data_IF_258949791356
#
_entry.id   IF_258949791356
#
_cell.length_a   1.000
_cell.length_b   1.000
_cell.length_c   1.000
_cell.angle_alpha   90.00
_cell.angle_beta   90.00
_cell.angle_gamma   90.00
#
_symmetry.space_group_name_H-M   'P 1'
#
loop_
_entity.id
_entity.type
_entity.pdbx_description
1 polymer ?
#
# COMPACT_ATOMS: atom_id res chain seq x y z
N UNK A 1 27.12 -12.62 12.94
CA UNK A 1 25.78 -12.17 13.97
C UNK A 1 24.92 -13.06 13.56
N UNK A 2 24.31 -13.67 14.66
CA UNK A 2 23.23 -13.88 15.39
C UNK A 2 22.29 -13.52 14.53
N UNK A 3 21.11 -14.60 13.85
CA UNK A 3 19.68 -14.58 13.25
C UNK A 3 18.83 -13.93 14.63
N UNK A 4 17.85 -13.11 14.35
CA UNK A 4 16.88 -13.25 14.95
C UNK A 4 16.39 -14.21 15.34
N UNK A 5 15.21 -15.19 16.45
CA UNK A 5 14.77 -16.20 16.77
C UNK A 5 13.09 -16.12 16.05
N UNK A 6 12.85 -17.17 15.09
CA UNK A 6 11.87 -17.11 14.50
C UNK A 6 11.11 -17.21 15.27
N UNK A 7 9.72 -16.16 15.00
CA UNK A 7 8.50 -15.91 15.67
C UNK A 7 7.25 -16.40 15.03
N UNK A 8 6.60 -17.45 15.13
CA UNK A 8 5.86 -17.95 14.64
C UNK A 8 4.05 -17.84 15.23
N UNK A 9 3.51 -17.42 13.67
CA UNK A 9 2.02 -17.03 14.08
C UNK A 9 1.42 -17.84 14.80
N UNK A 10 0.41 -17.70 15.33
CA UNK A 10 -1.10 -18.30 16.10
C UNK A 10 -1.28 -19.20 14.72
N UNK A 11 -1.75 -20.51 14.87
CA UNK A 11 -1.94 -21.50 14.25
C UNK A 11 -3.25 -21.12 13.31
N UNK A 12 -3.36 -21.00 11.93
CA UNK A 12 -4.69 -20.75 11.14
C UNK A 12 -5.29 -19.53 10.80
N UNK A 13 -4.19 -18.73 11.16
CA UNK A 13 -3.90 -16.98 11.09
C UNK A 13 -3.37 -16.78 9.60
N UNK A 14 -3.50 -15.59 9.32
CA UNK A 14 -3.12 -14.75 8.47
C UNK A 14 -3.46 -13.33 8.19
N UNK A 15 -2.56 -12.99 7.38
CA UNK A 15 -2.76 -11.34 6.85
C UNK A 15 -1.96 -11.27 5.62
N UNK A 16 -2.17 -10.24 4.95
CA UNK A 16 -2.23 -9.60 3.57
C UNK A 16 -0.94 -8.53 3.58
N UNK A 17 0.17 -8.44 2.68
CA UNK A 17 0.77 -7.84 2.46
C UNK A 17 0.09 -7.21 0.60
N UNK A 18 0.08 -5.96 0.25
CA UNK A 18 0.24 -5.70 -1.00
C UNK A 18 0.60 -4.28 -1.52
N UNK A 19 1.86 -4.52 -2.49
CA UNK A 19 2.25 -3.58 -2.76
C UNK A 19 1.34 -3.11 -3.98
N UNK A 20 1.46 -1.58 -3.96
CA UNK A 20 0.42 -0.74 -4.91
C UNK A 20 1.20 0.63 -5.51
N UNK A 21 0.77 0.70 -6.55
CA UNK A 21 1.31 1.79 -7.97
C UNK A 21 0.54 2.81 -7.68
N UNK A 22 1.63 4.17 -7.52
CA UNK A 22 0.98 5.21 -7.68
C UNK A 22 0.85 5.82 -9.40
N UNK A 23 -0.39 6.27 -9.53
CA UNK A 23 -0.21 6.80 -11.26
C UNK A 23 -1.06 8.41 -11.31
N UNK A 24 -0.83 9.23 -11.75
CA UNK A 24 -1.12 10.29 -12.27
C UNK A 24 -2.42 10.27 -13.13
N UNK A 25 -3.49 10.42 -12.41
CA UNK A 25 -4.55 10.31 -12.86
C UNK A 25 -4.64 11.44 -14.46
N UNK A 26 -3.93 12.27 -14.55
CA UNK A 26 -4.04 12.97 -15.63
C UNK A 26 -3.19 12.35 -16.78
N UNK A 27 -2.40 11.27 -16.70
CA UNK A 27 -1.42 10.23 -17.96
C UNK A 27 -1.33 9.09 -17.56
N UNK A 28 -1.66 8.64 -16.20
CA UNK A 28 -1.30 7.62 -15.67
C UNK A 28 -0.08 6.88 -15.54
N UNK A 29 0.95 7.93 -16.04
CA UNK A 29 2.28 7.69 -15.43
C UNK A 29 2.35 7.29 -14.04
N UNK A 30 3.55 6.72 -13.42
CA UNK A 30 3.96 6.22 -12.52
C UNK A 30 4.48 8.34 -11.67
N UNK A 31 4.22 8.49 -10.62
CA UNK A 31 4.43 9.79 -9.76
C UNK A 31 4.83 9.21 -8.21
N UNK A 32 5.90 10.16 -8.31
CA UNK A 32 6.35 10.54 -6.99
C UNK A 32 5.74 10.88 -5.80
N UNK A 33 4.17 10.34 -5.67
CA UNK A 33 3.45 10.94 -4.63
C UNK A 33 3.18 10.32 -3.48
N UNK A 34 4.56 9.13 -2.59
CA UNK A 34 4.15 8.32 -1.82
C UNK A 34 4.57 9.28 -0.92
N UNK A 35 5.80 10.17 -0.61
CA UNK A 35 5.53 11.56 0.67
C UNK A 35 4.15 12.11 0.85
N UNK A 36 3.55 12.64 -0.23
CA UNK A 36 2.60 13.63 0.24
C UNK A 36 1.48 12.34 0.37
N UNK A 37 1.00 11.20 0.03
CA UNK A 37 0.01 10.66 0.16
C UNK A 37 0.29 10.09 1.49
N UNK A 38 1.45 9.60 1.85
CA UNK A 38 1.69 8.44 3.11
C UNK A 38 1.52 9.99 4.29
N UNK A 39 1.63 11.54 4.16
CA UNK A 39 1.23 12.68 4.98
C UNK A 39 -0.06 13.26 5.18
N UNK A 40 -0.44 12.78 3.91
CA UNK A 40 -2.29 12.95 4.17
C UNK A 40 -3.06 11.81 5.22
N UNK A 41 -2.16 10.34 4.68
CA UNK A 41 -3.01 9.38 5.43
C UNK A 41 -2.46 9.42 7.50
N UNK A 42 -1.76 10.47 7.45
CA UNK A 42 -1.50 10.56 8.90
C UNK A 42 -2.39 11.72 9.51
N UNK A 43 -3.10 11.93 9.30
CA UNK A 43 -4.32 12.86 9.84
C UNK A 43 -5.12 12.56 10.18
N UNK A 44 -5.46 11.18 10.10
CA UNK A 44 -6.83 9.97 10.40
C UNK A 44 -5.84 8.81 11.31
N UNK A 45 -6.66 8.39 11.48
CA UNK A 45 -6.20 6.27 12.19
C UNK A 45 -6.60 6.02 10.63
N UNK A 46 -5.43 5.30 10.08
CA UNK A 46 -5.26 4.21 9.18
C UNK A 46 -5.58 2.87 9.32
N UNK A 47 -6.90 2.59 8.73
CA UNK A 47 -7.68 1.09 9.14
C UNK A 47 -6.71 -0.29 8.83
N UNK A 48 -5.51 0.09 8.76
CA UNK A 48 -4.43 -1.13 8.83
C UNK A 48 -2.95 -0.45 8.84
N UNK A 49 -1.70 -1.21 8.02
CA UNK A 49 -0.45 -0.30 8.16
C UNK A 49 -0.06 0.36 7.04
N UNK A 50 0.20 1.17 6.40
CA UNK A 50 0.77 1.79 5.16
C UNK A 50 2.16 2.21 4.88
N UNK A 51 3.33 1.70 4.25
CA UNK A 51 4.43 2.10 4.40
C UNK A 51 5.15 2.43 3.09
N UNK A 52 6.31 3.22 3.02
CA UNK A 52 6.93 3.47 1.78
C UNK A 52 7.54 2.11 1.48
N UNK A 53 7.74 2.25 0.17
CA UNK A 53 8.63 1.04 -0.51
C UNK A 53 9.84 2.05 -1.36
N UNK A 54 10.79 1.04 -2.22
CA UNK A 54 11.82 1.13 -2.73
C UNK A 54 11.87 2.59 -3.72
N UNK A 55 10.76 2.76 -4.11
CA UNK A 55 10.67 4.18 -4.80
C UNK A 55 9.26 4.78 -4.29
N UNK A 56 9.39 6.09 -5.06
CA UNK A 56 8.33 6.71 -4.03
C UNK A 56 6.78 6.96 -4.84
N UNK A 57 6.62 5.89 -5.99
CA UNK A 57 5.36 5.65 -6.87
C UNK A 57 5.23 4.31 -6.22
N UNK A 58 5.88 3.80 -5.39
CA UNK A 58 4.74 2.68 -4.41
C UNK A 58 4.48 3.23 -3.10
N UNK A 59 3.56 2.05 -2.80
CA UNK A 59 3.22 2.21 -1.57
C UNK A 59 2.59 -0.02 -0.79
N UNK A 60 3.56 0.01 0.45
CA UNK A 60 3.23 -0.83 0.37
C UNK A 60 1.80 -1.05 1.61
N UNK A 61 0.50 -1.74 1.91
CA UNK A 61 -0.32 -2.11 2.53
C UNK A 61 0.02 -3.23 3.30
N UNK A 62 0.00 -3.36 4.63
CA UNK A 62 -0.19 -4.48 5.48
C UNK A 62 -1.64 -4.69 6.08
N UNK A 63 -2.35 -5.79 5.98
CA UNK A 63 -3.60 -5.96 6.73
C UNK A 63 -3.66 -6.35 8.32
N UNK A 64 -3.94 -6.68 8.89
CA UNK A 64 -4.19 -6.89 10.73
C UNK A 64 -3.99 -8.25 10.52
N UNK A 65 -3.91 -9.12 11.03
CA UNK A 65 -3.86 -10.28 11.70
C UNK A 65 -5.31 -11.03 11.67
N UNK A 66 -5.80 -11.92 11.25
CA UNK A 66 -7.23 -12.53 10.59
C UNK A 66 -7.23 -13.82 10.99
N UNK A 67 -8.02 -14.23 11.50
CA UNK A 67 -8.86 -15.75 11.39
C UNK A 67 -9.69 -16.04 10.45
N UNK A 68 -10.32 -15.35 9.61
CA UNK A 68 -10.88 -15.49 8.49
C UNK A 68 -10.96 -14.59 7.89
N UNK A 69 -11.93 -14.94 6.61
CA UNK A 69 -11.44 -14.17 5.16
C UNK A 69 -12.85 -13.05 5.58
N UNK A 70 -13.57 -13.26 6.16
CA UNK A 70 -14.99 -12.18 5.94
C UNK A 70 -14.43 -10.91 6.76
N UNK A 71 -13.45 -10.82 7.67
CA UNK A 71 -13.32 -9.61 8.41
C UNK A 71 -12.08 -9.18 8.05
N UNK A 72 -11.19 -9.96 7.19
CA UNK A 72 -10.11 -9.62 6.39
C UNK A 72 -10.46 -8.55 5.05
N UNK A 73 -11.02 -9.15 4.17
CA UNK A 73 -12.42 -8.34 3.03
C UNK A 73 -12.29 -7.03 3.54
N UNK A 74 -13.40 -7.28 4.64
CA UNK A 74 -13.92 -5.95 5.19
C UNK A 74 -12.79 -4.74 5.52
N UNK A 75 -11.72 -4.90 6.13
CA UNK A 75 -10.56 -4.49 6.06
C UNK A 75 -9.58 -3.65 4.80
N UNK A 76 -9.27 -4.28 4.02
CA UNK A 76 -8.96 -4.52 2.97
C UNK A 76 -9.97 -3.42 2.07
N UNK A 77 -11.10 -3.30 2.00
CA UNK A 77 -12.11 -2.80 1.22
C UNK A 77 -12.06 -1.51 2.09
N UNK A 78 -12.11 -0.82 3.18
CA UNK A 78 -11.81 -0.21 4.21
C UNK A 78 -10.46 0.69 3.68
N UNK A 79 -9.09 0.21 4.02
CA UNK A 79 -8.22 0.59 3.09
C UNK A 79 -8.21 1.09 2.13
N UNK A 80 -8.50 0.33 0.82
CA UNK A 80 -9.35 1.00 0.01
C UNK A 80 -9.56 2.30 -0.72
N UNK A 81 -10.88 2.26 0.10
CA UNK A 81 -11.45 3.61 0.40
C UNK A 81 -10.66 4.60 0.99
N UNK A 82 -10.28 4.50 1.87
CA UNK A 82 -8.86 5.56 2.82
C UNK A 82 -7.91 6.12 1.54
N UNK A 83 -7.72 4.73 0.97
CA UNK A 83 -6.45 5.37 -0.11
C UNK A 83 -6.91 6.13 -1.27
N UNK A 84 -7.98 5.67 -2.01
CA UNK A 84 -8.76 5.98 -3.23
C UNK A 84 -8.97 7.48 -3.07
N UNK A 85 -9.77 8.27 -1.31
CA UNK A 85 -10.00 9.22 -0.78
C UNK A 85 -8.84 10.14 -0.82
N UNK A 86 -7.81 9.82 -0.31
CA UNK A 86 -6.57 10.58 0.11
C UNK A 86 -6.20 10.99 -1.33
N UNK A 87 -5.73 9.72 -2.50
CA UNK A 87 -5.53 9.90 -3.68
C UNK A 87 -6.00 10.74 -4.63
N UNK A 88 -7.29 10.83 -4.56
CA UNK A 88 -8.08 12.17 -5.10
C UNK A 88 -7.99 13.43 -4.94
N UNK A 89 -7.23 13.68 -3.88
CA UNK A 89 -7.12 14.88 -3.32
C UNK A 89 -5.76 15.12 -3.78
N UNK A 90 -4.98 14.46 -3.94
CA UNK A 90 -3.46 14.31 -5.01
C UNK A 90 -3.56 14.44 -6.07
N UNK A 91 -4.69 13.84 -7.13
CA UNK A 91 -4.68 13.84 -8.89
C UNK A 91 -3.86 12.51 -8.69
N UNK A 92 -3.73 11.40 -7.95
CA UNK A 92 -3.07 10.06 -7.69
C UNK A 92 -4.42 8.99 -8.15
N UNK A 93 -4.02 8.02 -8.60
CA UNK A 93 -4.74 7.26 -8.58
C UNK A 93 -3.54 6.02 -7.81
N UNK A 94 -4.53 4.91 -7.51
CA UNK A 94 -4.03 3.41 -6.80
C UNK A 94 -3.79 2.37 -7.94
N UNK A 95 -2.47 1.82 -8.06
CA UNK A 95 -3.09 0.80 -9.17
C UNK A 95 -2.49 -0.79 -8.92
N UNK A 96 -3.04 -1.78 -9.06
CA UNK A 96 -2.34 -3.19 -8.72
C UNK A 96 -0.92 -3.42 -9.73
N UNK A 97 -0.89 -4.61 -10.38
CA UNK A 97 0.20 -5.36 -10.58
C UNK A 97 1.92 -4.84 -10.04
N UNK A 98 2.82 -5.83 -10.80
CA UNK A 98 4.16 -5.59 -10.45
C UNK A 98 4.89 -4.91 -10.76
N UNK A 99 4.59 -4.25 -11.99
CA UNK A 99 5.19 -3.31 -13.30
C UNK A 99 4.20 -2.80 -13.95
N UNK A 100 4.88 -1.35 -14.69
CA UNK A 100 4.50 -0.28 -14.82
C UNK A 100 4.02 -0.63 -16.12
N UNK A 101 3.40 -0.78 -16.86
CA UNK A 101 3.18 -1.43 -18.10
C UNK A 101 4.60 -0.15 -19.76
N UNK A 102 4.53 0.49 -19.55
CA UNK A 102 5.24 1.62 -19.96
C UNK A 102 6.72 2.28 -19.58
N UNK A 103 6.69 2.36 -17.97
CA UNK A 103 7.72 3.35 -17.41
C UNK A 103 8.43 2.45 -17.37
N UNK A 104 9.96 2.36 -16.84
CA UNK A 104 11.16 2.31 -16.58
C UNK A 104 11.45 2.48 -15.38
N UNK A 105 11.91 1.24 -14.56
CA UNK A 105 12.25 1.46 -13.08
C UNK A 105 13.17 1.81 -12.56
N UNK A 106 14.23 2.25 -14.06
CA UNK A 106 15.18 3.00 -13.28
C UNK A 106 14.99 4.27 -13.81
N UNK A 107 14.23 5.15 -13.92
CA UNK A 107 13.57 6.06 -13.84
C UNK A 107 12.98 6.33 -12.67
N UNK A 108 12.67 5.78 -11.62
CA UNK A 108 11.44 6.05 -11.05
C UNK A 108 12.83 6.58 -9.48
N UNK A 109 12.24 7.60 -8.30
CA UNK A 109 12.81 7.89 -7.66
C UNK A 109 13.01 7.16 -5.98
#
# INVERSE_FOLDING_TARGET
MPLEAFTSSQPLTFGVELELQLVSLSDFDLTAAAPDLLHLLKRKPFPGNVTPEITESMIEINSSVHSSYGPLLAQLLEIRDTLVAAGDQLNVGIAGGGTHPFQHWSEQK
#
